data_IF_799673172302
#
_entry.id   IF_799673172302
#
_cell.length_a   1.000
_cell.length_b   1.000
_cell.length_c   1.000
_cell.angle_alpha   90.00
_cell.angle_beta   90.00
_cell.angle_gamma   90.00
#
_symmetry.space_group_name_H-M   'P 1'
#
loop_
_entity.id
_entity.type
_entity.pdbx_description
1 polymer ?
#
# COMPACT_ATOMS: atom_id res chain seq x y z
N UNK A 1 -43.55 8.58 -40.02
CA UNK A 1 -44.47 7.97 -38.77
C UNK A 1 -42.81 6.22 -38.82
N UNK A 2 -41.97 6.87 -38.54
CA UNK A 2 -41.46 6.84 -37.11
C UNK A 2 -41.50 5.46 -36.46
N UNK A 3 -40.19 4.47 -36.75
CA UNK A 3 -39.45 4.91 -35.47
C UNK A 3 -37.85 3.95 -35.97
N UNK A 4 -37.45 4.91 -35.04
CA UNK A 4 -35.90 4.57 -34.89
C UNK A 4 -35.78 4.19 -33.17
N UNK A 5 -35.15 2.38 -33.05
CA UNK A 5 -34.83 2.29 -31.86
C UNK A 5 -33.04 2.23 -31.61
N UNK A 6 -32.63 2.93 -31.89
CA UNK A 6 -31.59 3.57 -30.58
C UNK A 6 -30.97 1.79 -29.67
N UNK A 7 -30.06 1.86 -29.83
CA UNK A 7 -29.33 0.97 -29.60
C UNK A 7 -28.14 1.20 -28.74
N UNK A 8 -27.57 2.72 -28.10
CA UNK A 8 -26.53 2.98 -27.77
C UNK A 8 -26.76 3.34 -26.29
N UNK A 9 -27.17 2.64 -25.50
CA UNK A 9 -27.38 2.43 -24.13
C UNK A 9 -26.44 1.40 -23.26
N UNK A 10 -26.48 -0.11 -24.19
CA UNK A 10 -25.67 -1.07 -22.70
C UNK A 10 -24.45 -1.00 -23.31
N UNK A 11 -23.51 -0.68 -24.16
CA UNK A 11 -22.00 -0.34 -24.31
C UNK A 11 -21.55 0.33 -23.31
N UNK A 12 -22.56 1.41 -23.00
CA UNK A 12 -21.63 2.58 -21.80
C UNK A 12 -21.63 2.50 -20.37
N UNK A 13 -22.67 1.37 -20.10
CA UNK A 13 -22.91 0.81 -18.48
C UNK A 13 -21.20 -0.24 -18.35
N UNK A 14 -20.81 -0.78 -19.23
CA UNK A 14 -19.64 -1.81 -18.85
C UNK A 14 -18.40 -0.52 -18.76
N UNK A 15 -18.08 0.48 -19.26
CA UNK A 15 -17.11 1.16 -18.98
C UNK A 15 -17.05 1.64 -17.65
N UNK A 16 -18.49 2.15 -17.37
CA UNK A 16 -18.80 2.57 -15.73
C UNK A 16 -18.74 1.98 -14.49
N UNK A 17 -18.59 0.71 -14.93
CA UNK A 17 -18.30 -0.43 -14.08
C UNK A 17 -17.09 -0.67 -13.52
N UNK A 18 -15.94 -0.32 -14.16
CA UNK A 18 -14.39 -0.61 -14.31
C UNK A 18 -13.70 0.78 -13.64
N UNK A 19 -13.35 0.68 -12.12
CA UNK A 19 -12.98 1.52 -11.37
C UNK A 19 -13.63 1.78 -9.79
N UNK A 20 -12.90 2.74 -9.41
CA UNK A 20 -12.95 2.72 -7.54
C UNK A 20 -14.07 2.27 -6.97
N UNK A 21 -15.41 2.75 -7.51
CA UNK A 21 -16.84 2.30 -7.61
C UNK A 21 -17.24 0.80 -7.57
N UNK A 22 -16.48 -0.20 -7.97
CA UNK A 22 -16.37 -1.12 -8.17
C UNK A 22 -16.35 -2.05 -7.00
N UNK A 23 -14.70 -1.66 -6.75
CA UNK A 23 -14.13 -2.59 -5.70
C UNK A 23 -14.84 -1.86 -4.32
N UNK A 24 -15.20 -0.77 -4.15
CA UNK A 24 -15.86 -0.41 -2.91
C UNK A 24 -17.17 -1.04 -3.16
N UNK A 25 -17.90 -1.33 -4.10
CA UNK A 25 -19.42 -2.37 -4.29
C UNK A 25 -18.93 -3.37 -3.63
N UNK A 26 -17.91 -3.74 -3.92
CA UNK A 26 -17.24 -5.38 -3.49
C UNK A 26 -17.33 -5.36 -2.17
N UNK A 27 -16.50 -4.37 -1.47
CA UNK A 27 -15.98 -4.28 -0.38
C UNK A 27 -17.77 -4.43 0.40
N UNK A 28 -18.27 -3.75 0.47
CA UNK A 28 -19.72 -3.30 0.70
C UNK A 28 -20.51 -4.46 1.09
N UNK A 29 -20.53 -5.46 -0.43
CA UNK A 29 -21.55 -6.56 -0.15
C UNK A 29 -20.77 -7.38 0.37
N UNK A 30 -19.82 -7.60 0.36
CA UNK A 30 -19.09 -8.96 1.09
C UNK A 30 -18.44 -8.10 2.75
N UNK A 31 -18.75 -9.38 3.79
CA UNK A 31 -18.79 -8.62 5.31
C UNK A 31 -17.30 -9.40 5.41
N UNK A 32 -16.40 -10.01 5.12
CA UNK A 32 -14.62 -10.77 5.25
C UNK A 32 -13.86 -9.95 5.40
N UNK A 33 -12.62 -10.38 6.15
CA UNK A 33 -11.58 -9.10 5.96
C UNK A 33 -10.85 -9.56 4.86
N UNK A 34 -10.95 -10.73 4.59
CA UNK A 34 -9.75 -11.56 3.19
C UNK A 34 -10.56 -10.46 2.08
N UNK A 35 -11.88 -10.50 1.75
CA UNK A 35 -12.81 -9.76 0.71
C UNK A 35 -12.48 -8.26 0.56
N UNK A 36 -12.59 -7.86 1.89
CA UNK A 36 -11.96 -6.46 2.04
C UNK A 36 -10.28 -6.00 1.69
N UNK A 37 -9.33 -6.80 1.77
CA UNK A 37 -8.26 -6.79 1.02
C UNK A 37 -7.97 -7.31 -0.16
N UNK A 38 -8.61 -8.24 -0.90
CA UNK A 38 -8.75 -8.70 -1.76
C UNK A 38 -9.53 -7.41 -3.17
N UNK A 39 -10.67 -6.02 -2.56
CA UNK A 39 -11.38 -5.10 -2.99
C UNK A 39 -9.46 -4.34 -2.76
N UNK A 40 -9.26 -3.90 -2.04
CA UNK A 40 -7.93 -3.29 -1.82
C UNK A 40 -6.48 -3.71 -2.72
N UNK A 41 -6.34 -4.88 -3.37
CA UNK A 41 -5.81 -4.82 -4.24
C UNK A 41 -5.75 -4.60 -5.21
N UNK A 42 -7.22 -5.36 -5.77
CA UNK A 42 -7.93 -4.50 -7.04
C UNK A 42 -7.71 -3.23 -7.25
N UNK A 43 -7.98 -1.96 -6.17
CA UNK A 43 -7.99 -0.66 -6.19
C UNK A 43 -6.55 -0.56 -6.79
N UNK A 44 -5.85 -1.12 -5.87
CA UNK A 44 -4.00 -0.68 -6.24
C UNK A 44 -4.01 -0.93 -7.54
N UNK A 45 -4.00 -2.40 -8.29
CA UNK A 45 -3.95 -2.19 -9.45
C UNK A 45 -4.83 -1.53 -10.70
N UNK A 46 -6.10 -1.16 -10.36
CA UNK A 46 -6.34 -0.36 -10.99
C UNK A 46 -5.43 1.10 -10.97
N UNK A 47 -5.59 1.51 -9.68
CA UNK A 47 -4.50 2.96 -10.29
C UNK A 47 -3.22 2.79 -10.72
N UNK A 48 -3.09 1.75 -10.27
CA UNK A 48 -1.58 1.32 -11.18
C UNK A 48 -1.86 1.86 -12.79
N UNK A 49 -3.18 0.76 -13.42
CA UNK A 49 -3.54 0.67 -14.64
C UNK A 49 -3.84 1.95 -15.25
N UNK A 50 -4.50 3.32 -14.40
CA UNK A 50 -5.10 4.31 -14.76
C UNK A 50 -3.34 5.44 -14.87
N UNK A 51 -2.75 5.01 -14.05
CA UNK A 51 -1.59 6.04 -13.93
C UNK A 51 -0.19 5.38 -15.47
N UNK A 52 -0.66 4.56 -15.54
CA UNK A 52 -0.06 3.92 -17.04
C UNK A 52 -0.67 4.18 -18.22
N UNK A 53 -2.05 4.28 -18.13
CA UNK A 53 -2.85 5.18 -19.29
C UNK A 53 -2.91 6.83 -19.42
N UNK A 54 -2.39 7.31 -18.52
CA UNK A 54 -1.87 8.70 -18.17
C UNK A 54 -0.99 8.87 -18.34
N UNK A 55 0.14 8.17 -18.30
CA UNK A 55 1.25 8.41 -19.14
C UNK A 55 1.62 8.20 -20.41
N UNK A 56 0.83 7.29 -21.05
CA UNK A 56 1.12 6.96 -22.38
C UNK A 56 0.06 8.14 -22.90
N UNK A 57 -0.59 8.58 -22.59
CA UNK A 57 -2.05 9.46 -23.56
C UNK A 57 -1.00 10.83 -23.78
N UNK A 58 -0.38 11.04 -22.13
CA UNK A 58 0.65 12.03 -22.34
C UNK A 58 1.97 12.44 -23.08
N UNK A 59 2.27 11.01 -23.10
CA UNK A 59 3.58 10.59 -23.98
C UNK A 59 3.06 10.80 -25.72
N UNK A 60 2.08 10.23 -26.09
CA UNK A 60 0.91 10.53 -27.15
C UNK A 60 0.97 11.85 -27.71
N UNK A 61 0.68 12.61 -27.01
CA UNK A 61 0.02 14.26 -26.71
C UNK A 61 1.44 14.82 -26.91
N UNK A 62 2.22 14.78 -26.65
CA UNK A 62 3.48 15.07 -26.31
C UNK A 62 4.26 14.89 -28.14
N UNK A 63 4.59 13.54 -28.82
CA UNK A 63 4.71 13.22 -29.66
C UNK A 63 4.07 13.73 -30.88
N UNK A 64 2.63 14.01 -31.17
CA UNK A 64 1.44 14.35 -31.84
C UNK A 64 2.09 15.89 -31.77
N UNK A 65 1.89 16.48 -30.90
CA UNK A 65 2.18 18.09 -30.62
C UNK A 65 3.50 18.42 -31.02
N UNK A 66 4.73 17.62 -30.89
CA UNK A 66 6.18 17.73 -31.07
C UNK A 66 6.17 17.89 -32.92
N UNK A 67 5.39 16.82 -33.32
CA UNK A 67 5.06 16.37 -35.26
C UNK A 67 4.34 17.37 -35.70
N UNK A 68 3.21 17.87 -34.84
CA UNK A 68 2.41 18.89 -35.61
C UNK A 68 3.16 20.37 -35.66
N UNK A 69 4.22 20.55 -34.81
CA UNK A 69 4.68 21.92 -34.47
C UNK A 69 5.93 21.78 -35.35
N UNK A 70 6.84 20.46 -35.83
CA UNK A 70 7.63 20.74 -36.47
C UNK A 70 7.27 20.48 -37.98
N UNK A 71 5.88 19.97 -38.42
CA UNK A 71 5.73 20.06 -39.93
C UNK A 71 5.28 21.23 -40.21
N UNK A 72 4.62 22.07 -38.90
CA UNK A 72 4.06 23.54 -39.87
C UNK A 72 5.49 24.47 -39.82
N UNK A 73 6.65 23.65 -38.75
CA UNK A 73 8.07 25.19 -39.01
C UNK A 73 8.82 24.43 -40.23
N UNK A 74 8.87 23.09 -40.77
CA UNK A 74 9.33 22.45 -41.83
C UNK A 74 8.68 22.90 -43.53
N UNK A 75 7.26 23.20 -42.97
CA UNK A 75 6.19 24.21 -44.09
C UNK A 75 6.85 25.44 -44.73
N UNK A 76 7.86 25.71 -43.59
CA UNK A 76 8.18 27.29 -43.74
C UNK A 76 7.42 28.50 -43.44
N UNK A 77 6.66 28.13 -43.09
CA UNK A 77 4.94 28.92 -42.13
C UNK A 77 5.92 29.59 -40.83
N UNK A 78 6.93 29.55 -40.69
CA UNK A 78 7.69 30.79 -39.78
C UNK A 78 7.72 32.27 -40.27
N UNK A 79 7.48 33.38 -40.07
CA UNK A 79 7.51 34.72 -40.23
C UNK A 79 9.38 35.01 -40.25
N UNK A 80 9.78 35.18 -41.50
CA UNK A 80 11.22 35.90 -41.39
C UNK A 80 11.15 37.00 -40.71
N UNK A 81 12.60 36.88 -39.61
CA UNK A 81 12.85 38.01 -38.74
C UNK A 81 13.25 39.08 -39.13
N UNK A 82 13.62 39.11 -40.50
CA UNK A 82 13.93 39.90 -41.42
C UNK A 82 13.85 39.80 -42.96
N UNK A 83 12.77 40.98 -43.21
CA UNK A 83 12.59 41.25 -44.73
C UNK A 83 12.14 42.96 -45.58
N UNK A 84 12.54 43.56 -45.96
CA UNK A 84 12.03 44.76 -46.41
C UNK A 84 11.07 45.11 -47.00
N UNK A 85 9.80 46.07 -46.72
CA UNK A 85 8.93 46.19 -47.15
C UNK A 85 8.71 46.24 -48.64
N UNK A 86 8.51 44.81 -49.04
CA UNK A 86 7.63 44.26 -49.99
C UNK A 86 6.67 43.73 -50.18
N UNK A 87 5.39 44.30 -51.10
CA UNK A 87 4.18 44.14 -51.03
C UNK A 87 4.27 42.86 -50.93
N UNK A 88 4.20 41.27 -50.10
CA UNK A 88 3.34 40.34 -49.67
C UNK A 88 2.86 39.98 -49.36
N UNK A 89 1.27 39.92 -49.70
CA UNK A 89 -0.01 39.15 -49.08
C UNK A 89 -0.08 38.06 -48.93
N UNK A 90 0.24 37.45 -47.65
CA UNK A 90 0.01 36.17 -47.60
C UNK A 90 0.99 35.23 -45.62
N UNK A 91 1.16 36.02 -45.09
CA UNK A 91 1.93 35.41 -44.52
C UNK A 91 1.15 35.34 -42.85
N UNK A 92 0.18 35.75 -42.64
CA UNK A 92 -0.64 36.11 -41.47
C UNK A 92 -1.48 34.64 -41.08
N UNK A 93 -2.24 33.65 -42.28
CA UNK A 93 -2.71 32.49 -41.87
C UNK A 93 -1.84 31.44 -40.69
N UNK A 94 -0.54 31.46 -41.02
CA UNK A 94 0.56 30.34 -40.49
C UNK A 94 1.34 30.67 -39.68
N UNK A 95 0.96 32.06 -39.21
CA UNK A 95 1.41 32.15 -37.49
C UNK A 95 -0.13 31.59 -36.45
N UNK A 96 -0.97 32.50 -37.59
CA UNK A 96 -2.27 32.24 -36.39
C UNK A 96 -2.55 30.60 -36.40
N UNK A 97 -2.29 30.00 -37.19
CA UNK A 97 -2.45 28.41 -36.79
C UNK A 97 -0.93 27.89 -36.46
N UNK A 98 0.21 28.25 -36.19
CA UNK A 98 0.77 27.61 -35.11
C UNK A 98 0.61 28.56 -33.56
N UNK A 99 -0.24 29.57 -33.71
CA UNK A 99 -0.70 30.03 -32.51
C UNK A 99 -1.73 29.37 -31.80
N UNK A 100 -2.95 28.92 -32.83
CA UNK A 100 -4.01 28.49 -32.61
C UNK A 100 -3.50 26.89 -31.88
N UNK A 101 -2.41 26.21 -32.78
CA UNK A 101 -2.41 25.06 -32.41
C UNK A 101 -1.13 24.54 -31.36
N UNK A 102 -0.62 25.82 -30.44
CA UNK A 102 -0.54 25.70 -29.48
C UNK A 102 -0.83 25.88 -28.31
N UNK A 103 -2.17 26.44 -28.75
CA UNK A 103 -3.11 27.26 -27.69
C UNK A 103 -3.98 25.56 -27.16
N UNK A 104 -4.34 25.37 -28.63
CA UNK A 104 -5.33 23.57 -29.07
C UNK A 104 -4.37 22.89 -27.58
N UNK A 105 -2.59 22.66 -27.77
CA UNK A 105 -2.00 21.59 -27.11
C UNK A 105 -1.96 21.79 -25.76
N UNK A 106 -1.71 23.22 -25.45
CA UNK A 106 -1.61 23.61 -24.21
C UNK A 106 -3.09 23.39 -23.92
N UNK A 107 -4.16 23.48 -23.92
CA UNK A 107 -5.53 23.49 -23.49
C UNK A 107 -5.37 22.13 -23.45
N UNK A 108 -5.07 20.96 -24.55
CA UNK A 108 -5.10 19.70 -24.06
C UNK A 108 -4.17 18.74 -22.88
N UNK A 109 -3.39 19.36 -22.94
CA UNK A 109 -2.06 19.29 -22.07
C UNK A 109 -3.04 19.23 -20.58
N UNK A 110 -3.34 20.50 -20.64
CA UNK A 110 -4.41 20.56 -19.10
C UNK A 110 -5.50 19.70 -18.80
N UNK A 111 -6.18 19.49 -19.96
CA UNK A 111 -7.15 18.65 -20.08
C UNK A 111 -6.59 17.49 -19.46
N UNK A 112 -6.19 16.79 -19.85
CA UNK A 112 -5.02 15.53 -19.38
C UNK A 112 -4.43 15.48 -18.01
N UNK A 113 -4.04 16.34 -17.57
CA UNK A 113 -3.67 16.68 -16.30
C UNK A 113 -4.89 16.77 -15.32
N UNK A 114 -6.12 17.32 -15.80
CA UNK A 114 -6.81 17.78 -14.94
C UNK A 114 -7.67 16.22 -14.69
N UNK A 115 -7.82 15.84 -15.98
CA UNK A 115 -8.54 14.32 -15.06
C UNK A 115 -7.76 13.16 -14.76
N UNK A 116 -6.24 13.37 -14.89
CA UNK A 116 -5.38 13.21 -13.71
C UNK A 116 -5.56 13.17 -12.67
N UNK A 117 -5.83 14.35 -12.03
CA UNK A 117 -5.58 14.99 -10.52
C UNK A 117 -7.10 14.53 -9.80
N UNK A 118 -8.32 14.32 -11.24
CA UNK A 118 -9.38 14.19 -10.32
C UNK A 118 -9.33 12.56 -10.41
N UNK A 119 -8.96 11.91 -11.47
CA UNK A 119 -9.21 10.13 -10.90
C UNK A 119 -8.02 10.21 -9.53
N UNK A 120 -6.69 10.83 -9.96
CA UNK A 120 -5.78 10.53 -8.23
C UNK A 120 -6.55 10.71 -6.87
N UNK A 121 -7.58 11.93 -7.14
CA UNK A 121 -8.46 12.26 -5.73
C UNK A 121 -9.44 10.91 -5.63
N UNK A 122 -10.25 10.59 -7.14
CA UNK A 122 -11.63 9.36 -6.80
C UNK A 122 -10.87 8.23 -5.71
N UNK A 123 -9.35 7.50 -6.23
CA UNK A 123 -8.43 6.72 -5.97
C UNK A 123 -8.74 6.81 -4.13
N UNK A 124 -8.44 8.20 -4.02
CA UNK A 124 -7.17 8.57 -2.99
C UNK A 124 -8.66 8.51 -1.88
N UNK A 125 -9.77 9.17 -2.29
CA UNK A 125 -11.02 8.86 -1.39
C UNK A 125 -11.19 7.23 -1.14
N UNK A 126 -11.55 6.17 -2.56
CA UNK A 126 -11.56 5.30 -1.75
C UNK A 126 -10.86 3.77 -0.97
N UNK A 127 -9.65 4.59 -1.51
CA UNK A 127 -8.60 3.77 -0.53
C UNK A 127 -8.65 4.34 0.85
N UNK A 128 -9.38 5.52 1.15
CA UNK A 128 -9.70 6.13 2.71
C UNK A 128 -10.70 5.46 2.96
N UNK A 129 -11.55 4.43 1.96
CA UNK A 129 -12.96 4.20 2.62
C UNK A 129 -12.83 2.80 2.65
N UNK A 130 -11.94 2.22 2.04
CA UNK A 130 -11.61 0.81 2.34
C UNK A 130 -10.64 0.49 3.39
N UNK A 131 -9.62 1.68 3.77
CA UNK A 131 -8.70 1.51 5.12
C UNK A 131 -9.98 1.39 6.50
N UNK A 132 -10.59 2.71 6.23
CA UNK A 132 -11.52 2.63 7.55
C UNK A 132 -12.30 1.49 7.92
N UNK A 133 -13.33 0.84 6.79
CA UNK A 133 -14.24 0.02 6.55
C UNK A 133 -13.08 -1.53 7.21
N UNK A 134 -11.94 -1.44 6.73
CA UNK A 134 -10.97 -2.32 7.02
C UNK A 134 -10.48 -2.59 9.05
N UNK A 135 -10.22 -1.00 8.86
CA UNK A 135 -10.53 -0.64 10.77
C UNK A 135 -11.30 -1.57 11.38
N UNK A 136 -12.84 -0.93 11.01
CA UNK A 136 -14.21 -0.70 12.15
C UNK A 136 -14.40 -2.48 11.46
N UNK A 137 -14.16 -3.27 10.38
CA UNK A 137 -14.31 -4.58 10.56
C UNK A 137 -13.58 -5.43 11.56
N UNK A 138 -12.25 -5.07 11.35
CA UNK A 138 -11.01 -5.53 12.72
C UNK A 138 -11.23 -5.67 14.02
N UNK A 139 -12.10 -4.33 14.19
CA UNK A 139 -12.27 -3.97 15.61
C UNK A 139 -13.71 -4.55 15.85
N UNK A 140 -14.52 -4.97 15.10
CA UNK A 140 -15.47 -5.63 15.34
C UNK A 140 -15.76 -7.30 15.42
N UNK A 141 -14.29 -7.89 15.03
CA UNK A 141 -13.97 -9.29 14.85
C UNK A 141 -13.00 -9.36 16.04
N UNK A 142 -12.46 -8.27 16.54
CA UNK A 142 -11.97 -8.25 17.89
C UNK A 142 -13.32 -8.24 19.23
N UNK A 143 -13.98 -7.56 19.23
CA UNK A 143 -15.03 -7.68 20.40
C UNK A 143 -15.97 -8.88 20.21
N UNK A 144 -16.05 -9.74 18.48
CA UNK A 144 -16.97 -10.79 18.94
C UNK A 144 -15.68 -12.03 18.98
N UNK A 145 -14.69 -11.93 19.06
CA UNK A 145 -13.60 -12.95 19.20
C UNK A 145 -12.48 -12.79 19.69
N UNK A 146 -11.97 -13.19 20.36
CA UNK A 146 -10.17 -13.43 20.43
C UNK A 146 -9.38 -14.13 20.00
N UNK A 147 -8.18 -13.62 19.07
CA UNK A 147 -7.01 -14.52 18.72
C UNK A 147 -6.33 -15.69 19.76
N UNK A 148 -6.41 -16.82 19.79
CA UNK A 148 -5.91 -17.53 20.36
C UNK A 148 -4.13 -17.54 19.99
N UNK A 149 -3.39 -17.97 21.82
CA UNK A 149 -2.17 -17.88 21.00
C UNK A 149 -1.65 -19.44 21.88
N UNK A 150 -1.02 -20.00 21.61
CA UNK A 150 -0.57 -20.38 22.61
C UNK A 150 1.23 -20.43 22.30
N UNK A 151 2.17 -19.57 24.04
CA UNK A 151 3.16 -19.52 24.16
C UNK A 151 4.06 -20.97 24.54
N UNK A 152 4.98 -21.08 23.93
CA UNK A 152 6.27 -22.20 24.27
C UNK A 152 7.65 -21.50 24.74
N UNK A 153 7.87 -21.70 25.81
CA UNK A 153 9.12 -21.31 26.34
C UNK A 153 10.08 -22.70 26.13
N UNK A 154 11.44 -22.53 25.73
CA UNK A 154 12.53 -23.05 25.90
C UNK A 154 13.40 -22.81 26.43
N UNK A 155 13.86 -22.94 27.76
CA UNK A 155 15.16 -22.81 28.38
C UNK A 155 16.46 -23.04 27.86
N UNK A 156 17.26 -22.03 27.80
CA UNK A 156 18.90 -21.79 27.66
C UNK A 156 19.47 -21.39 28.51
N UNK A 157 19.69 -22.82 29.85
CA UNK A 157 20.73 -22.70 30.97
C UNK A 157 19.51 -21.68 31.92
N UNK A 158 19.99 -21.11 32.93
CA UNK A 158 18.78 -20.13 34.05
C UNK A 158 18.81 -18.87 33.38
N UNK A 159 19.50 -17.85 32.93
CA UNK A 159 19.48 -16.57 32.33
C UNK A 159 19.07 -16.61 31.27
N UNK A 160 18.75 -17.54 30.14
CA UNK A 160 18.33 -17.25 28.96
C UNK A 160 17.09 -18.49 28.27
N UNK A 161 16.57 -18.12 26.95
CA UNK A 161 15.68 -18.54 27.00
C UNK A 161 15.06 -18.12 25.10
N UNK A 162 14.48 -19.11 24.61
CA UNK A 162 14.04 -18.75 23.28
C UNK A 162 12.13 -19.00 23.27
N UNK A 163 11.65 -17.54 22.71
CA UNK A 163 10.28 -17.84 23.12
C UNK A 163 10.14 -17.97 21.19
N UNK A 164 8.76 -18.90 21.66
CA UNK A 164 7.91 -19.16 20.61
C UNK A 164 6.78 -18.91 20.12
N UNK A 165 5.68 -19.02 19.42
CA UNK A 165 4.20 -18.67 19.56
C UNK A 165 3.86 -19.86 18.17
N UNK A 166 2.64 -20.23 18.43
CA UNK A 166 1.93 -21.23 17.61
C UNK A 166 1.49 -20.43 16.43
N UNK A 167 1.92 -20.89 15.26
CA UNK A 167 1.66 -20.45 13.92
C UNK A 167 -0.33 -19.63 13.93
N UNK A 168 -0.13 -18.65 13.27
CA UNK A 168 -1.48 -18.24 13.29
C UNK A 168 -1.83 -18.37 11.68
N UNK A 169 -3.29 -18.26 10.95
CA UNK A 169 -3.91 -18.44 10.16
C UNK A 169 -4.72 -17.64 9.94
N UNK A 170 -5.58 -17.71 8.43
CA UNK A 170 -6.63 -16.97 8.20
C UNK A 170 -6.81 -15.31 8.49
N UNK A 171 -7.29 -14.65 9.33
CA UNK A 171 -7.58 -13.65 9.43
C UNK A 171 -6.85 -12.99 11.11
N UNK A 172 -6.51 -14.11 11.73
CA UNK A 172 -6.03 -13.61 12.84
C UNK A 172 -4.42 -13.03 12.75
N UNK A 173 -3.86 -12.65 11.69
CA UNK A 173 -2.77 -12.26 11.72
C UNK A 173 -2.93 -10.43 11.51
N UNK A 174 -4.06 -10.53 10.91
CA UNK A 174 -4.29 -8.57 10.20
C UNK A 174 -4.56 -8.21 12.19
N UNK A 175 -6.13 -9.34 12.59
CA UNK A 175 -6.36 -9.02 13.68
C UNK A 175 -5.47 -8.86 14.80
N UNK A 176 -4.60 -9.44 15.06
CA UNK A 176 -3.20 -9.48 16.07
C UNK A 176 -1.97 -7.91 15.38
N UNK A 177 -1.77 -8.12 14.19
CA UNK A 177 -1.40 -6.84 13.74
C UNK A 177 -2.03 -5.32 14.27
N UNK A 178 -3.41 -5.17 14.64
CA UNK A 178 -3.98 -4.49 14.66
C UNK A 178 -4.09 -3.97 16.02
N UNK A 179 -3.83 -5.42 16.39
CA UNK A 179 -4.06 -5.70 18.39
C UNK A 179 -3.01 -5.21 18.80
N UNK A 180 -2.07 -5.20 18.30
CA UNK A 180 -0.06 -5.17 18.81
C UNK A 180 0.12 -3.59 18.67
N UNK A 181 -0.25 -3.12 17.09
CA UNK A 181 0.45 -1.57 16.11
C UNK A 181 -0.97 -0.88 16.37
N UNK A 182 -1.98 -1.09 16.79
CA UNK A 182 -3.27 -0.36 16.30
C UNK A 182 -3.34 -0.10 14.56
N UNK A 183 -2.90 -0.32 13.94
CA UNK A 183 -2.34 0.19 12.64
C UNK A 183 -3.02 -1.64 11.57
N UNK A 184 -3.49 -1.21 10.54
CA UNK A 184 -3.61 -2.57 9.88
C UNK A 184 -2.49 -2.75 8.76
N UNK A 185 -2.36 -4.26 8.48
CA UNK A 185 -0.97 -4.41 7.77
C UNK A 185 -1.73 -4.43 5.69
N UNK A 186 -0.67 -4.04 5.20
CA UNK A 186 -1.07 -3.29 4.08
C UNK A 186 -1.83 -4.70 3.17
N UNK A 187 -1.65 -6.06 3.31
CA UNK A 187 -1.58 -7.26 2.92
C UNK A 187 -2.55 -8.47 3.93
N UNK A 188 -3.48 -8.92 3.41
CA UNK A 188 -3.72 -9.89 4.19
C UNK A 188 -3.51 -11.03 4.84
N UNK A 189 -2.10 -11.37 3.85
CA UNK A 189 -1.77 -12.79 3.95
C UNK A 189 0.01 -12.21 4.49
N UNK A 190 0.27 -11.28 4.47
CA UNK A 190 1.72 -10.66 5.22
C UNK A 190 2.41 -11.74 6.13
N UNK A 191 2.09 -11.97 7.07
CA UNK A 191 2.67 -12.84 7.65
C UNK A 191 3.17 -14.05 7.73
N UNK A 192 2.57 -14.36 6.47
CA UNK A 192 2.93 -16.12 5.66
C UNK A 192 3.85 -15.25 4.20
N UNK A 193 4.40 -14.53 3.97
CA UNK A 193 5.04 -14.64 2.91
C UNK A 193 6.13 -14.09 3.48
N UNK A 194 7.09 -15.37 3.25
CA UNK A 194 8.47 -15.38 2.86
C UNK A 194 8.90 -15.37 1.82
N UNK A 195 8.71 -14.70 0.88
CA UNK A 195 9.20 -14.52 -0.72
C UNK A 195 10.20 -13.85 -0.82
N UNK A 196 11.25 -13.94 -1.48
CA UNK A 196 12.41 -13.20 -2.00
C UNK A 196 13.04 -13.40 -3.34
N UNK A 197 13.31 -12.55 -4.00
CA UNK A 197 14.32 -12.59 -5.45
C UNK A 197 15.91 -13.20 -5.10
N UNK A 198 16.24 -12.70 -4.18
CA UNK A 198 17.68 -13.35 -3.76
C UNK A 198 17.08 -14.81 -3.02
N UNK A 199 18.17 -15.83 -3.00
CA UNK A 199 17.82 -16.77 -2.18
C UNK A 199 18.81 -16.77 -1.05
N UNK A 200 19.86 -16.24 -1.46
CA UNK A 200 21.14 -15.85 -0.62
C UNK A 200 20.51 -14.73 0.56
N UNK A 201 19.81 -14.05 0.24
CA UNK A 201 19.40 -13.16 1.56
C UNK A 201 17.81 -13.75 2.57
N UNK A 202 17.77 -12.90 3.38
CA UNK A 202 16.61 -13.65 4.74
C UNK A 202 15.67 -12.82 3.80
N UNK A 203 14.11 -12.87 3.75
CA UNK A 203 13.14 -12.49 3.26
C UNK A 203 13.07 -10.82 3.29
N UNK A 204 12.94 -9.55 2.66
CA UNK A 204 12.55 -8.53 2.96
C UNK A 204 11.54 -8.13 4.26
N UNK A 205 12.12 -7.81 5.10
CA UNK A 205 10.65 -8.00 6.30
C UNK A 205 9.65 -6.80 5.91
N UNK A 206 10.04 -5.72 4.56
CA UNK A 206 8.98 -4.78 4.06
C UNK A 206 8.74 -4.94 2.97
N UNK A 207 7.47 -4.62 1.99
CA UNK A 207 6.93 -4.65 0.97
C UNK A 207 7.20 -3.41 -0.37
N UNK A 208 7.90 -3.75 -1.24
CA UNK A 208 8.83 -2.59 -1.56
C UNK A 208 7.70 -1.52 -2.51
N UNK A 209 6.75 -2.43 -3.31
CA UNK A 209 5.39 -1.62 -3.60
C UNK A 209 4.46 -0.61 -2.92
N UNK A 210 5.01 -0.78 -1.21
CA UNK A 210 4.15 -0.43 -0.58
C UNK A 210 4.23 0.90 -0.14
N UNK A 211 5.18 1.73 -0.87
CA UNK A 211 5.50 3.13 -0.67
C UNK A 211 7.31 3.02 0.31
N UNK A 212 7.41 1.61 0.03
CA UNK A 212 8.99 1.53 1.10
C UNK A 212 10.39 1.61 -0.27
N UNK A 213 11.13 3.20 -0.05
CA UNK A 213 12.06 3.04 -1.07
C UNK A 213 12.79 1.76 -1.41
N UNK A 214 13.81 1.22 -2.12
CA UNK A 214 14.38 0.48 -2.45
C UNK A 214 15.46 -0.40 -1.51
N UNK A 215 16.42 0.99 -1.00
CA UNK A 215 17.34 1.23 0.10
C UNK A 215 16.55 0.67 1.74
N UNK A 216 15.02 1.19 1.89
CA UNK A 216 14.53 0.89 2.79
C UNK A 216 13.80 -0.55 3.48
N UNK A 217 13.61 -1.35 2.20
CA UNK A 217 13.03 -2.34 2.64
C UNK A 217 13.75 -3.42 3.42
N UNK A 218 14.81 -3.07 3.24
CA UNK A 218 15.71 -3.82 4.51
C UNK A 218 16.09 -3.22 5.96
N UNK A 219 15.49 -2.19 6.47
CA UNK A 219 16.16 -1.86 7.45
C UNK A 219 16.55 -2.38 8.73
N UNK A 220 17.30 -1.78 9.28
CA UNK A 220 18.15 -2.55 11.05
C UNK A 220 17.03 -2.43 11.57
N UNK A 221 17.39 -3.20 12.80
CA UNK A 221 16.06 -3.07 14.01
C UNK A 221 15.84 -1.53 14.60
N UNK A 222 16.73 -0.85 14.80
CA UNK A 222 16.32 0.53 15.04
C UNK A 222 15.43 1.19 14.02
N UNK A 223 15.87 1.61 12.61
CA UNK A 223 15.29 1.92 11.64
C UNK A 223 13.76 0.91 11.50
N UNK A 224 13.38 -0.04 12.04
CA UNK A 224 12.46 -0.92 11.67
C UNK A 224 11.69 -0.33 12.88
N UNK A 225 12.07 -0.45 14.38
CA UNK A 225 11.16 0.50 14.82
C UNK A 225 11.09 1.79 14.81
N UNK A 226 11.78 2.82 14.37
CA UNK A 226 10.84 3.79 13.75
C UNK A 226 10.07 4.00 13.16
N UNK A 227 9.81 3.31 12.12
CA UNK A 227 8.98 3.43 11.17
C UNK A 227 7.78 2.63 11.61
N UNK A 228 7.56 1.22 12.83
CA UNK A 228 6.71 1.00 13.56
C UNK A 228 6.40 1.93 14.28
N UNK A 229 6.85 2.99 14.95
CA UNK A 229 6.48 4.33 15.73
C UNK A 229 5.85 5.35 14.72
N UNK A 230 6.25 5.40 13.67
CA UNK A 230 5.88 6.79 12.74
C UNK A 230 4.30 6.56 12.14
N UNK A 231 3.85 8.02 11.93
CA UNK A 231 2.52 8.17 11.79
C UNK A 231 1.90 7.20 10.70
N UNK A 232 1.24 6.72 10.52
CA UNK A 232 0.38 6.62 9.89
C UNK A 232 -0.83 5.54 9.84
N UNK A 233 -1.77 4.76 9.13
CA UNK A 233 -2.80 3.56 9.35
C UNK A 233 -2.58 2.23 9.36
N UNK A 234 -1.34 2.31 7.90
CA UNK A 234 -1.37 0.53 7.40
C UNK A 234 0.29 0.65 7.16
N UNK A 235 0.43 -0.64 7.87
CA UNK A 235 2.07 -1.08 7.73
C UNK A 235 2.44 -2.25 6.88
N UNK A 236 3.44 -2.03 5.89
CA UNK A 236 3.87 -2.57 4.83
C UNK A 236 4.67 -3.50 4.75
N UNK A 237 4.33 -4.46 6.31
CA UNK A 237 4.87 -5.28 6.72
C UNK A 237 4.86 -6.70 5.94
N UNK A 238 5.97 -7.83 5.84
CA UNK A 238 5.80 -8.91 5.33
C UNK A 238 6.92 -9.82 6.07
N UNK A 239 5.84 -11.03 6.63
CA UNK A 239 6.67 -12.40 7.31
C UNK A 239 7.12 -11.85 8.97
N UNK A 240 6.38 -10.82 9.25
CA UNK A 240 6.40 -10.78 10.75
C UNK A 240 5.14 -9.70 11.78
N UNK A 241 4.77 -9.76 12.72
CA UNK A 241 3.99 -8.84 13.53
C UNK A 241 5.03 -8.35 14.31
N UNK A 242 4.85 -7.10 14.35
CA UNK A 242 5.60 -5.98 15.26
C UNK A 242 4.68 -6.21 16.57
N UNK A 243 5.19 -5.86 17.65
CA UNK A 243 5.05 -5.95 19.34
C UNK A 243 5.87 -5.13 20.22
N UNK A 244 5.07 -3.84 20.77
CA UNK A 244 5.63 -3.23 21.88
C UNK A 244 5.07 -3.81 23.38
N UNK A 245 6.32 -3.65 23.87
CA UNK A 245 6.55 -3.93 25.19
C UNK A 245 6.53 -3.04 26.07
N UNK A 246 5.61 -2.60 27.23
CA UNK A 246 5.84 -1.32 28.08
C UNK A 246 7.35 -1.98 28.85
N UNK A 247 8.14 -1.22 29.10
CA UNK A 247 9.62 -0.87 30.54
C UNK A 247 9.09 -0.69 31.93
N UNK A 248 9.50 -1.42 33.04
CA UNK A 248 9.24 -0.82 34.13
C UNK A 248 9.90 0.61 34.59
N UNK A 249 10.83 1.27 33.82
CA UNK A 249 11.37 2.41 34.01
C UNK A 249 10.75 3.57 32.74
N UNK A 250 9.78 3.41 32.07
CA UNK A 250 9.06 3.76 31.04
C UNK A 250 9.67 3.56 29.53
N UNK A 251 8.97 3.78 28.59
CA UNK A 251 8.75 3.50 26.84
C UNK A 251 8.73 2.36 27.03
N UNK A 252 8.97 1.28 25.41
CA UNK A 252 8.76 0.04 25.06
C UNK A 252 10.13 -0.62 24.54
N UNK A 253 9.99 -1.84 24.84
CA UNK A 253 10.83 -2.74 23.92
C UNK A 253 10.52 -2.93 22.50
N UNK A 254 10.68 -2.71 21.75
CA UNK A 254 10.59 -3.52 20.37
C UNK A 254 11.02 -4.83 20.44
N UNK A 255 9.74 -5.61 20.08
CA UNK A 255 9.55 -7.06 19.52
C UNK A 255 9.03 -7.68 18.13
N UNK A 256 9.37 -8.57 17.29
CA UNK A 256 8.61 -9.33 16.32
C UNK A 256 8.13 -10.15 16.73
N UNK A 257 7.19 -10.39 15.97
CA UNK A 257 6.89 -12.30 16.03
C UNK A 257 7.27 -12.78 14.47
N UNK A 258 8.72 -13.46 14.13
CA UNK A 258 8.91 -13.66 13.05
C UNK A 258 8.36 -14.89 12.35
N UNK A 259 7.88 -14.97 11.44
CA UNK A 259 7.17 -16.43 11.14
C UNK A 259 8.51 -17.46 10.56
N UNK A 260 8.44 -18.59 11.07
CA UNK A 260 9.20 -19.38 11.13
C UNK A 260 9.10 -21.23 11.25
N UNK A 261 8.58 -21.25 9.44
CA UNK A 261 7.90 -22.74 9.22
C UNK A 261 6.74 -22.88 10.16
N UNK A 262 6.71 -23.56 11.27
CA UNK A 262 5.51 -23.86 12.22
C UNK A 262 5.35 -23.06 13.62
N UNK A 263 6.26 -22.28 13.65
CA UNK A 263 6.37 -21.03 14.95
C UNK A 263 6.31 -20.00 14.42
N UNK A 264 5.87 -18.84 14.95
CA UNK A 264 6.33 -17.42 15.24
C UNK A 264 6.90 -17.57 16.46
N UNK A 265 8.92 -16.79 16.14
CA UNK A 265 9.61 -16.97 16.86
C UNK A 265 9.56 -15.66 17.43
N UNK A 266 10.04 -15.28 18.58
CA UNK A 266 10.08 -14.13 19.31
C UNK A 266 11.57 -13.13 19.25
N UNK A 267 11.29 -12.04 18.43
CA UNK A 267 12.63 -11.61 18.34
C UNK A 267 12.99 -10.28 18.95
N UNK A 268 13.71 -9.74 19.87
CA UNK A 268 13.56 -8.50 20.38
C UNK A 268 14.99 -7.91 19.38
N UNK A 269 14.91 -6.32 19.61
CA UNK A 269 15.46 -5.26 18.59
C UNK A 269 16.71 -5.35 20.00
N UNK A 270 17.77 -4.90 19.54
CA UNK A 270 18.88 -4.82 20.20
C UNK A 270 20.25 -3.96 19.17
N UNK A 271 19.93 -2.80 19.66
CA UNK A 271 20.80 -1.61 18.69
C UNK A 271 20.04 -2.21 17.24
N UNK A 272 20.96 -2.26 16.44
CA UNK A 272 21.22 -2.32 15.13
C UNK A 272 20.54 -3.91 14.36
N UNK A 273 20.55 -4.96 15.32
CA UNK A 273 19.85 -6.27 14.95
C UNK A 273 18.65 -6.73 15.43
N UNK A 274 18.58 -8.05 15.47
CA UNK A 274 17.48 -8.29 16.15
C UNK A 274 17.94 -9.72 16.70
N UNK A 275 17.68 -10.32 18.09
CA UNK A 275 18.11 -11.65 18.55
C UNK A 275 16.86 -12.43 19.24
N UNK A 276 16.99 -14.01 18.79
CA UNK A 276 16.07 -14.51 19.14
C UNK A 276 16.31 -15.18 20.84
N UNK A 277 17.39 -14.91 21.11
CA UNK A 277 17.74 -15.81 22.64
C UNK A 277 17.37 -14.20 23.41
N UNK A 278 16.78 -14.08 24.48
CA UNK A 278 16.64 -13.36 25.26
C UNK A 278 17.31 -13.69 26.39
N UNK A 279 17.01 -12.38 27.16
CA UNK A 279 17.11 -12.90 28.63
C UNK A 279 15.91 -13.41 29.50
N UNK A 280 15.96 -13.47 31.10
CA UNK A 280 15.05 -14.26 31.90
C UNK A 280 14.24 -12.78 31.61
N UNK A 281 14.79 -11.81 31.51
CA UNK A 281 14.16 -10.39 32.07
C UNK A 281 12.94 -10.00 30.74
N UNK A 282 13.26 -10.54 29.49
CA UNK A 282 12.75 -10.04 28.47
C UNK A 282 11.72 -11.01 27.87
N UNK A 283 12.22 -12.16 28.58
CA UNK A 283 11.42 -13.18 28.33
C UNK A 283 10.22 -13.18 29.42
N UNK A 284 10.13 -12.57 30.44
CA UNK A 284 9.35 -12.61 31.16
C UNK A 284 8.60 -11.49 31.16
N UNK A 285 9.10 -9.88 30.70
CA UNK A 285 8.41 -8.80 30.14
C UNK A 285 7.53 -9.67 28.69
N UNK A 286 7.92 -10.22 28.09
CA UNK A 286 7.16 -10.30 26.76
C UNK A 286 5.75 -11.03 27.00
N UNK A 287 6.20 -12.46 28.00
CA UNK A 287 5.31 -13.40 28.38
C UNK A 287 3.92 -12.33 29.49
N UNK A 288 4.58 -11.65 30.38
CA UNK A 288 3.87 -10.75 31.40
C UNK A 288 2.93 -9.35 30.23
N UNK A 289 3.45 -9.02 28.99
CA UNK A 289 2.59 -8.30 27.93
C UNK A 289 1.58 -9.19 27.77
N UNK A 290 1.82 -10.52 27.05
CA UNK A 290 0.63 -11.52 26.99
C UNK A 290 -0.20 -11.91 27.78
N UNK A 291 0.05 -11.97 28.89
CA UNK A 291 -1.13 -12.36 30.27
C UNK A 291 -1.48 -11.13 30.41
N UNK A 292 -1.09 -10.59 30.09
CA UNK A 292 -2.10 -8.57 30.42
C UNK A 292 -2.86 -8.95 29.34
N UNK A 293 -2.70 -8.92 28.63
CA UNK A 293 -3.69 -8.84 27.21
C UNK A 293 -5.06 -9.93 27.24
N UNK A 294 -4.24 -11.17 28.07
CA UNK A 294 -5.20 -12.23 28.14
C UNK A 294 -6.44 -12.00 29.67
N UNK A 295 -5.91 -10.96 30.49
CA UNK A 295 -6.27 -10.77 31.31
C UNK A 295 -7.51 -9.77 31.13
N UNK A 296 -7.24 -8.91 30.23
CA UNK A 296 -8.09 -7.84 29.67
C UNK A 296 -9.53 -8.88 28.70
N UNK A 297 -8.76 -9.76 28.60
CA UNK A 297 -9.95 -10.52 27.54
C UNK A 297 -9.33 -9.91 26.14
N UNK A 298 -8.54 -9.31 25.91
CA UNK A 298 -8.29 -9.36 24.63
C UNK A 298 -8.23 -10.14 23.68
N UNK A 299 -6.92 -11.27 24.22
CA UNK A 299 -6.67 -12.28 23.46
C UNK A 299 -6.88 -13.65 24.22
N UNK A 300 -7.11 -14.95 23.55
CA UNK A 300 -7.09 -16.64 24.30
C UNK A 300 -5.44 -16.60 24.30
N UNK A 301 -4.85 -17.36 25.60
CA UNK A 301 -3.55 -17.33 25.77
C UNK A 301 -3.43 -18.55 26.47
N UNK A 302 -2.49 -19.33 25.81
CA UNK A 302 -2.15 -20.86 26.81
C UNK A 302 -0.70 -21.04 27.03
N UNK A 303 -0.04 -21.60 27.95
CA UNK A 303 1.30 -20.89 28.07
C UNK A 303 1.89 -22.58 28.15
N UNK A 304 3.03 -22.84 27.48
CA UNK A 304 3.57 -24.67 27.29
C UNK A 304 5.14 -24.20 28.19
N UNK A 305 4.98 -24.85 28.84
CA UNK A 305 6.75 -24.77 29.69
C UNK A 305 6.56 -26.39 29.17
N UNK A 306 7.98 -26.02 28.29
CA UNK A 306 8.85 -27.28 28.12
C UNK A 306 10.29 -27.26 28.92
#
# INVERSE_FOLDING_TARGET
MSDTTRGDGVVKRAQDAEGPDAALARLRALETLESGYEAWLELKLEQAAARLRFREERERLEQQGSFLLGAVRAAGLTPPASAEPGLVSGVAPAGDFLRDAEEKLTQAREAVAQREAESEARHADAFAEIRATLKDRIQRYLSASRPALTLMLRRLGTERSILHLSRVTGDTPALLCFLFSGRIPSRHGFLLDDSTEDVSLAPAPLYADEGVTPEEVRPDAAALEARMRGAGEVLPLKGFLPVFVPKPGGGDDFFRLLQRGAVLEVEVADGTAFRNVLTREESERFAGHLLRLKLEGRIGLDIEVG
#
